data_IF_389106327413
#
_entry.id   IF_389106327413
#
_cell.length_a   1.000
_cell.length_b   1.000
_cell.length_c   1.000
_cell.angle_alpha   90.00
_cell.angle_beta   90.00
_cell.angle_gamma   90.00
#
_symmetry.space_group_name_H-M   'P 1'
#
loop_
_entity.id
_entity.type
_entity.pdbx_description
1 polymer ?
#
# COMPACT_ATOMS: atom_id res chain seq x y z
N UNK A 1 13.37 -10.70 -2.26
CA UNK A 1 11.60 -11.13 -2.85
C UNK A 1 11.26 -9.96 -3.94
N UNK A 2 10.49 -9.90 -4.46
CA UNK A 2 10.45 -8.06 -5.76
C UNK A 2 8.29 -7.84 -4.74
N UNK A 3 8.30 -6.83 -4.33
CA UNK A 3 7.00 -7.12 -3.37
C UNK A 3 5.79 -6.59 -4.59
N UNK A 4 6.29 -5.92 -5.46
CA UNK A 4 5.23 -5.62 -6.76
C UNK A 4 4.38 -7.19 -7.49
N UNK A 5 5.72 -7.76 -7.61
CA UNK A 5 5.20 -9.17 -7.97
C UNK A 5 4.25 -10.22 -7.38
N UNK A 6 4.55 -10.08 -5.85
CA UNK A 6 3.81 -10.68 -4.59
C UNK A 6 2.05 -9.86 -4.73
N UNK A 7 2.28 -8.63 -4.74
CA UNK A 7 1.13 -8.33 -4.76
C UNK A 7 -0.13 -8.14 -5.43
N UNK A 8 0.55 -8.62 -6.92
CA UNK A 8 -0.17 -8.88 -8.44
C UNK A 8 -0.57 -10.41 -8.36
N UNK A 9 0.34 -11.06 -7.83
CA UNK A 9 -0.28 -12.74 -7.27
C UNK A 9 -1.44 -13.04 -6.75
N UNK A 10 -1.23 -11.88 -5.61
CA UNK A 10 -2.71 -11.46 -4.74
C UNK A 10 -3.93 -11.94 -5.00
N UNK A 11 -3.80 -10.33 -5.66
CA UNK A 11 -4.63 -9.57 -7.29
C UNK A 11 -5.73 -10.84 -7.45
N UNK A 12 -4.67 -11.52 -8.33
CA UNK A 12 -4.60 -12.64 -9.40
C UNK A 12 -5.35 -14.09 -8.95
N UNK A 13 -4.87 -13.58 -7.67
CA UNK A 13 -5.82 -15.15 -6.28
C UNK A 13 -7.49 -14.18 -6.30
N UNK A 14 -7.45 -13.45 -5.90
CA UNK A 14 -8.55 -12.78 -5.46
C UNK A 14 -8.85 -11.32 -6.36
N UNK A 15 -9.63 -11.87 -7.18
CA UNK A 15 -10.01 -10.38 -8.07
C UNK A 15 -11.35 -9.84 -7.79
N UNK A 16 -12.17 -10.12 -7.09
CA UNK A 16 -12.99 -9.73 -6.35
C UNK A 16 -12.08 -8.34 -5.63
N UNK A 17 -11.18 -8.31 -4.78
CA UNK A 17 -10.92 -7.73 -4.47
C UNK A 17 -9.93 -6.52 -4.78
N UNK A 18 -9.74 -5.31 -3.98
CA UNK A 18 -9.46 -4.15 -4.61
C UNK A 18 -7.84 -4.12 -4.31
N UNK A 19 -7.21 -4.73 -4.78
CA UNK A 19 -5.61 -4.21 -4.47
C UNK A 19 -4.87 -2.76 -4.86
N UNK A 20 -3.83 -2.38 -4.10
CA UNK A 20 -2.85 -1.61 -4.47
C UNK A 20 -2.51 -1.36 -5.64
N UNK A 21 -2.97 -0.29 -6.82
CA UNK A 21 -2.36 -0.30 -7.76
C UNK A 21 -0.79 -0.05 -8.03
N UNK A 22 0.31 -0.85 -7.36
CA UNK A 22 2.17 -0.49 -6.75
C UNK A 22 2.79 -0.31 -8.39
N UNK A 23 2.35 -0.68 -9.61
CA UNK A 23 3.38 -0.62 -10.75
C UNK A 23 2.64 0.63 -11.03
N UNK A 24 1.76 1.10 -11.17
CA UNK A 24 0.95 2.66 -12.00
C UNK A 24 1.95 3.52 -10.61
N UNK A 25 1.56 3.94 -9.93
CA UNK A 25 2.25 4.44 -8.56
C UNK A 25 3.88 4.33 -8.25
N UNK A 26 4.18 3.48 -8.70
CA UNK A 26 5.90 3.65 -9.08
C UNK A 26 6.12 4.22 -10.69
N UNK A 27 5.69 3.61 -11.28
CA UNK A 27 5.58 4.61 -12.94
C UNK A 27 5.68 6.15 -12.52
N UNK A 28 4.98 6.33 -12.20
CA UNK A 28 4.78 7.71 -11.71
C UNK A 28 6.15 8.48 -10.57
N UNK A 29 6.03 7.94 -9.95
CA UNK A 29 7.17 8.45 -8.92
C UNK A 29 9.00 8.47 -9.74
N UNK A 30 9.25 7.50 -10.79
CA UNK A 30 10.01 7.24 -11.51
C UNK A 30 10.28 8.01 -12.82
N UNK A 31 9.06 8.74 -13.09
CA UNK A 31 9.01 9.54 -14.31
C UNK A 31 9.78 11.01 -13.54
N UNK A 32 8.95 11.45 -12.46
CA UNK A 32 9.56 12.46 -12.00
C UNK A 32 10.57 12.77 -11.41
N UNK A 33 11.39 11.91 -11.18
CA UNK A 33 12.85 11.81 -10.66
C UNK A 33 13.51 11.92 -11.64
N UNK A 34 12.81 11.42 -13.38
CA UNK A 34 13.62 11.21 -14.36
C UNK A 34 13.71 13.14 -15.15
N UNK A 35 12.54 13.74 -15.07
CA UNK A 35 12.25 14.72 -15.43
C UNK A 35 12.89 15.51 -14.90
N UNK A 36 13.03 15.80 -12.87
CA UNK A 36 13.37 16.49 -12.90
C UNK A 36 15.22 16.70 -12.85
N UNK A 37 16.05 15.85 -13.17
CA UNK A 37 17.14 15.99 -13.22
C UNK A 37 17.79 16.29 -15.19
N UNK A 38 16.55 16.15 -16.13
CA UNK A 38 16.30 16.77 -17.49
C UNK A 38 16.26 18.23 -17.14
N UNK A 39 15.27 18.76 -17.15
CA UNK A 39 14.49 20.26 -16.62
C UNK A 39 14.89 20.62 -15.32
N UNK A 40 15.68 21.72 -15.08
CA UNK A 40 15.74 22.49 -13.85
C UNK A 40 14.12 23.85 -13.50
N UNK A 41 12.90 23.15 -14.19
CA UNK A 41 12.11 24.20 -14.16
C UNK A 41 11.24 23.33 -13.08
N UNK A 42 10.48 24.35 -12.14
CA UNK A 42 10.49 24.15 -10.70
C UNK A 42 8.73 24.17 -10.76
N UNK A 43 7.79 24.56 -12.01
CA UNK A 43 6.21 24.37 -12.39
C UNK A 43 6.01 22.64 -12.56
N UNK A 44 6.80 22.30 -13.58
CA UNK A 44 6.74 20.60 -13.66
C UNK A 44 6.66 19.80 -12.67
N UNK A 45 7.45 20.10 -11.46
CA UNK A 45 7.25 19.40 -10.40
C UNK A 45 6.50 19.23 -9.46
N UNK A 46 5.61 20.13 -9.08
CA UNK A 46 4.71 20.07 -8.15
C UNK A 46 3.35 19.59 -9.06
N UNK A 47 2.78 19.39 -10.24
CA UNK A 47 2.12 18.66 -10.64
C UNK A 47 2.17 17.06 -10.94
N UNK A 48 3.30 16.98 -11.02
CA UNK A 48 3.56 15.08 -10.94
C UNK A 48 3.42 15.04 -9.64
N UNK A 49 4.14 15.59 -8.60
CA UNK A 49 3.93 15.37 -6.97
C UNK A 49 2.68 15.09 -6.36
N UNK A 50 1.61 16.42 -6.89
CA UNK A 50 0.24 16.23 -6.73
C UNK A 50 -0.26 14.82 -7.87
N UNK A 51 -0.13 15.04 -8.66
CA UNK A 51 -0.63 13.67 -9.28
C UNK A 51 -0.37 12.58 -8.76
N UNK A 52 0.57 12.26 -7.94
CA UNK A 52 0.97 10.83 -7.22
C UNK A 52 0.01 10.78 -6.67
N UNK A 53 -0.30 11.77 -6.08
CA UNK A 53 -0.80 12.08 -4.30
C UNK A 53 -2.22 12.19 -4.73
N UNK A 54 -2.55 12.69 -5.56
CA UNK A 54 -3.92 12.28 -5.82
C UNK A 54 -4.21 10.94 -6.08
N UNK A 55 -3.49 10.29 -6.90
CA UNK A 55 -3.57 8.67 -7.77
C UNK A 55 -3.47 8.04 -6.39
N UNK A 56 -2.53 8.58 -5.32
CA UNK A 56 -2.44 7.34 -3.78
C UNK A 56 -3.82 7.99 -2.86
N UNK A 57 -4.11 8.67 -3.15
CA UNK A 57 -5.68 9.12 -1.95
C UNK A 57 -6.54 8.40 -2.58
N UNK A 58 -6.70 7.90 -4.14
CA UNK A 58 -8.02 7.66 -4.91
C UNK A 58 -7.86 6.27 -4.84
N UNK A 59 -6.72 5.43 -4.22
CA UNK A 59 -6.30 4.09 -4.25
C UNK A 59 -6.55 3.65 -3.31
N UNK A 60 -5.84 4.49 -1.87
CA UNK A 60 -6.32 4.28 -0.72
C UNK A 60 -7.91 4.19 -0.36
N UNK A 61 -8.87 4.90 -1.01
CA UNK A 61 -10.24 5.25 -0.67
C UNK A 61 -10.82 3.86 -1.54
N UNK A 62 -10.30 3.75 -2.67
CA UNK A 62 -10.82 2.72 -3.57
C UNK A 62 -10.46 0.94 -2.78
N UNK A 63 -9.25 0.82 -2.33
CA UNK A 63 -8.63 0.19 -1.23
C UNK A 63 -9.85 -0.32 0.06
N UNK A 64 -9.90 1.23 0.88
CA UNK A 64 -10.95 0.91 1.87
C UNK A 64 -12.83 0.84 1.48
N UNK A 65 -13.15 1.49 0.64
CA UNK A 65 -14.07 1.01 0.00
C UNK A 65 -14.44 -0.63 -0.06
N UNK A 66 -13.55 -1.24 -1.00
CA UNK A 66 -13.25 -2.82 -0.95
C UNK A 66 -13.25 -3.65 0.21
N UNK A 67 -12.67 -3.13 1.04
CA UNK A 67 -12.15 -3.80 2.41
C UNK A 67 -13.71 -3.82 3.14
N UNK A 68 -14.38 -2.24 3.14
CA UNK A 68 -15.46 -2.18 4.34
C UNK A 68 -16.59 -3.03 3.73
N UNK A 69 -16.84 -3.38 1.78
CA UNK A 69 -17.64 -4.32 1.47
C UNK A 69 -17.35 -5.37 1.94
N UNK A 70 -16.36 -6.03 2.23
CA UNK A 70 -16.00 -7.38 2.38
C UNK A 70 -16.10 -7.34 3.96
N UNK A 71 -15.94 -6.77 4.35
CA UNK A 71 -15.87 -6.97 6.22
C UNK A 71 -17.34 -6.55 6.46
N UNK A 72 -18.07 -6.20 5.69
CA UNK A 72 -20.25 -5.96 5.76
C UNK A 72 -20.03 -7.29 5.62
N UNK A 73 -20.10 -8.25 4.31
CA UNK A 73 -20.55 -9.37 4.10
C UNK A 73 -20.05 -10.26 5.11
N UNK A 74 -18.87 -10.85 5.78
CA UNK A 74 -18.24 -11.27 6.38
C UNK A 74 -19.48 -11.13 7.70
N UNK A 75 -19.13 -9.98 8.13
CA UNK A 75 -19.64 -9.69 9.34
C UNK A 75 -21.69 -9.88 9.30
N UNK A 76 -22.37 -10.16 8.24
CA UNK A 76 -23.72 -10.95 8.04
C UNK A 76 -23.62 -11.64 8.10
N UNK A 77 -22.41 -12.57 7.50
CA UNK A 77 -21.91 -14.33 7.63
C UNK A 77 -22.32 -14.76 9.51
N UNK A 78 -21.79 -13.82 9.61
CA UNK A 78 -21.23 -13.91 11.37
C UNK A 78 -22.59 -13.81 12.16
N UNK A 79 -23.45 -13.07 11.75
CA UNK A 79 -24.52 -12.68 12.13
C UNK A 79 -25.86 -13.70 12.30
N UNK A 80 -25.65 -14.32 10.61
CA UNK A 80 -26.36 -15.50 10.41
C UNK A 80 -26.31 -16.54 11.40
N UNK A 81 -24.84 -17.00 10.99
CA UNK A 81 -24.56 -17.80 12.02
C UNK A 81 -25.08 -18.16 13.66
N UNK A 82 -24.90 -17.00 13.95
CA UNK A 82 -24.99 -16.80 15.34
C UNK A 82 -26.34 -16.40 15.68
N UNK A 83 -27.08 -16.26 14.95
CA UNK A 83 -28.94 -16.22 15.19
C UNK A 83 -29.49 -17.39 14.95
N UNK A 84 -28.80 -18.33 14.32
CA UNK A 84 -29.19 -19.76 14.19
C UNK A 84 -29.45 -20.61 15.34
N UNK A 85 -29.88 -20.39 16.38
CA UNK A 85 -30.43 -21.28 17.01
C UNK A 85 -30.48 -22.44 17.30
N UNK A 86 -30.24 -23.88 17.99
CA UNK A 86 -30.09 -25.43 17.64
C UNK A 86 -31.23 -25.97 16.78
N UNK A 87 -31.33 -25.73 15.22
CA UNK A 87 -32.10 -25.88 14.30
C UNK A 87 -31.43 -26.85 13.91
N UNK A 88 -32.15 -28.06 13.04
CA UNK A 88 -31.63 -29.37 12.36
C UNK A 88 -30.52 -29.16 11.72
N UNK A 89 -29.54 -28.11 11.48
CA UNK A 89 -28.63 -28.58 10.87
C UNK A 89 -27.25 -29.46 11.59
N UNK A 90 -27.02 -30.55 10.78
CA UNK A 90 -25.84 -31.44 10.99
C UNK A 90 -24.98 -30.46 11.49
N UNK A 91 -24.02 -30.90 12.52
CA UNK A 91 -22.63 -30.48 13.19
C UNK A 91 -21.95 -30.17 12.29
N UNK A 92 -21.99 -31.15 11.69
CA UNK A 92 -20.78 -31.16 10.67
C UNK A 92 -20.89 -29.94 9.79
N UNK A 93 -22.06 -29.60 9.35
CA UNK A 93 -22.64 -28.59 8.16
C UNK A 93 -22.19 -27.03 9.11
N UNK A 94 -22.42 -26.63 10.25
CA UNK A 94 -22.33 -25.58 10.86
C UNK A 94 -20.43 -25.63 11.43
N UNK A 95 -19.71 -26.47 11.38
CA UNK A 95 -18.13 -26.82 11.12
C UNK A 95 -18.07 -26.23 9.99
N UNK A 96 -18.53 -26.64 8.66
CA UNK A 96 -17.89 -26.45 7.22
C UNK A 96 -17.88 -24.90 7.68
N UNK A 97 -18.97 -24.27 7.46
CA UNK A 97 -19.29 -22.86 7.38
C UNK A 97 -18.67 -22.10 8.37
N UNK A 98 -18.45 -22.49 9.49
CA UNK A 98 -17.53 -21.40 10.71
C UNK A 98 -16.41 -21.99 10.17
N UNK A 99 -15.40 -22.88 9.47
CA UNK A 99 -14.32 -23.11 8.83
C UNK A 99 -14.07 -22.61 7.37
N UNK A 100 -15.17 -22.57 6.41
CA UNK A 100 -15.20 -21.08 5.47
C UNK A 100 -15.45 -19.84 6.12
N UNK A 101 -15.96 -19.10 7.14
CA UNK A 101 -15.87 -17.89 7.50
C UNK A 101 -14.51 -17.85 7.93
N UNK A 102 -13.74 -18.62 8.71
CA UNK A 102 -12.80 -18.22 9.17
C UNK A 102 -11.69 -18.46 8.01
N UNK A 103 -11.79 -18.74 7.06
CA UNK A 103 -11.02 -18.10 5.77
C UNK A 103 -10.90 -16.73 4.93
N UNK A 104 -12.67 -16.68 4.71
CA UNK A 104 -12.75 -15.25 4.61
C UNK A 104 -12.41 -14.36 5.24
N UNK A 105 -12.32 -14.95 7.29
CA UNK A 105 -11.74 -13.77 7.94
C UNK A 105 -10.13 -13.80 7.91
N UNK A 106 -9.45 -14.77 7.67
CA UNK A 106 -7.82 -14.38 6.93
C UNK A 106 -7.70 -13.65 5.70
N UNK A 107 -8.39 -14.06 4.94
CA UNK A 107 -8.12 -13.89 3.45
C UNK A 107 -8.27 -12.23 3.56
N UNK A 108 -9.25 -11.42 4.29
CA UNK A 108 -9.51 -9.79 4.23
C UNK A 108 -8.53 -9.20 4.92
N UNK A 109 -7.68 -10.12 6.30
CA UNK A 109 -6.94 -9.69 7.30
C UNK A 109 -5.35 -9.69 6.23
N UNK A 110 -5.58 -10.97 5.33
CA UNK A 110 -3.99 -10.77 4.13
C UNK A 110 -3.91 -9.35 3.39
N UNK A 111 -5.61 -9.64 2.80
CA UNK A 111 -5.92 -8.11 2.03
C UNK A 111 -5.35 -7.02 2.65
N UNK A 112 -6.04 -6.23 3.63
CA UNK A 112 -5.53 -5.92 4.69
C UNK A 112 -4.24 -5.03 4.85
N UNK A 113 -3.16 -6.26 5.35
CA UNK A 113 -2.03 -6.26 5.54
C UNK A 113 -0.73 -6.29 4.01
N UNK A 114 -1.72 -6.41 3.42
CA UNK A 114 -0.73 -6.47 1.83
C UNK A 114 -0.57 -5.23 1.28
N UNK A 115 -1.96 -4.61 1.07
CA UNK A 115 -2.45 -3.07 1.08
C UNK A 115 -1.45 -1.84 2.08
N UNK A 116 -1.54 -2.44 2.89
CA UNK A 116 -1.03 -1.44 4.00
C UNK A 116 0.91 -1.11 3.73
N UNK A 117 1.41 -2.56 3.77
CA UNK A 117 2.72 -2.86 3.29
C UNK A 117 2.84 -2.18 1.47
N UNK A 118 1.68 -2.55 1.08
CA UNK A 118 2.21 -1.29 -0.23
C UNK A 118 2.17 0.27 -0.05
N UNK A 119 1.21 0.25 0.32
CA UNK A 119 1.53 2.17 1.25
C UNK A 119 2.81 2.61 1.79
N UNK A 120 3.09 1.80 2.43
CA UNK A 120 4.28 1.96 3.04
C UNK A 120 5.73 1.73 1.83
N UNK A 121 5.59 1.22 1.57
CA UNK A 121 6.36 0.81 0.66
C UNK A 121 6.55 1.87 -1.02
N UNK A 122 5.17 2.38 -1.24
CA UNK A 122 5.43 3.61 -2.03
C UNK A 122 5.89 4.67 -1.35
N UNK A 123 5.30 5.15 0.11
CA UNK A 123 6.04 6.44 0.26
C UNK A 123 7.52 6.56 0.82
N UNK A 124 8.09 4.89 1.10
CA UNK A 124 9.29 5.16 1.56
C UNK A 124 9.99 5.05 0.72
N UNK A 125 9.71 4.89 -0.72
CA UNK A 125 10.12 5.49 -2.30
C UNK A 125 10.08 6.27 -2.62
N UNK A 126 9.06 7.12 -2.38
CA UNK A 126 9.01 8.60 -2.54
C UNK A 126 9.89 9.00 -1.74
N UNK A 127 10.28 9.18 -0.42
CA UNK A 127 11.09 9.94 0.22
C UNK A 127 12.49 9.44 -0.05
N UNK A 128 12.86 8.25 -0.47
CA UNK A 128 14.45 7.81 -0.83
C UNK A 128 14.80 8.77 -2.40
N UNK A 129 13.35 9.10 -2.95
CA UNK A 129 13.87 9.60 -4.34
C UNK A 129 14.29 11.20 -3.45
N UNK A 130 13.48 11.54 -3.11
CA UNK A 130 13.45 13.08 -2.54
C UNK A 130 15.03 13.29 -2.27
N UNK A 131 15.47 12.32 -1.07
CA UNK A 131 16.43 12.44 -0.28
C UNK A 131 17.90 12.49 -1.41
N UNK A 132 17.83 11.25 -2.19
CA UNK A 132 18.67 11.27 -2.96
C UNK A 132 19.46 12.75 -3.91
N UNK A 133 18.25 13.19 -4.28
CA UNK A 133 17.42 14.80 -5.17
C UNK A 133 18.21 15.64 -3.74
N UNK A 134 17.95 15.64 -2.44
CA UNK A 134 18.18 17.14 -1.90
C UNK A 134 20.05 16.90 -1.46
N UNK A 135 20.53 15.18 -1.59
CA UNK A 135 22.02 15.42 -1.45
C UNK A 135 22.53 15.64 -2.59
N UNK A 136 22.48 16.14 -3.90
CA UNK A 136 22.98 16.48 -4.91
C UNK A 136 22.92 17.80 -4.69
N UNK A 137 22.44 18.54 -4.62
CA UNK A 137 22.21 20.49 -4.31
C UNK A 137 23.64 20.48 -3.40
N UNK A 138 23.57 19.50 -2.34
CA UNK A 138 24.44 19.63 -1.08
C UNK A 138 26.28 20.02 -1.11
N UNK A 139 26.78 19.80 -1.94
CA UNK A 139 28.13 20.06 -2.40
C UNK A 139 28.52 21.56 -2.13
N UNK A 140 28.13 21.82 -0.97
CA UNK A 140 29.31 22.74 -0.14
C UNK A 140 30.37 22.35 0.01
N UNK A 141 31.55 21.90 -0.04
CA UNK A 141 32.86 21.31 0.08
C UNK A 141 32.64 20.99 1.88
N UNK A 142 33.58 19.43 2.08
CA UNK A 142 33.24 19.01 3.07
C UNK A 142 34.56 19.71 3.36
N UNK A 143 33.88 20.96 4.49
CA UNK A 143 34.46 21.39 5.54
C UNK A 143 35.16 20.21 6.25
N UNK A 144 36.44 19.94 6.44
CA UNK A 144 36.64 19.53 7.33
C UNK A 144 36.56 19.09 9.05
N UNK A 145 35.76 18.31 9.24
CA UNK A 145 35.63 18.44 10.74
C UNK A 145 36.43 17.80 11.71
N UNK A 146 37.49 17.37 10.85
CA UNK A 146 39.16 16.80 12.06
C UNK A 146 39.56 18.24 12.26
N UNK A 147 39.39 19.45 11.65
CA UNK A 147 39.54 20.93 12.07
C UNK A 147 39.56 21.44 13.22
N UNK A 148 37.96 21.07 13.38
CA UNK A 148 37.36 21.76 14.58
C UNK A 148 37.27 21.26 15.84
N UNK A 149 37.45 20.11 16.03
CA UNK A 149 37.95 19.59 17.05
C UNK A 149 39.15 19.54 18.01
N UNK A 150 39.99 20.47 17.02
CA UNK A 150 41.78 20.96 17.95
C UNK A 150 41.70 22.00 18.40
N UNK A 151 40.18 22.83 18.51
CA UNK A 151 40.05 24.42 19.14
C UNK A 151 39.40 24.49 21.02
N UNK A 152 38.75 23.36 21.25
CA UNK A 152 38.50 23.23 22.01
C UNK A 152 38.63 22.29 23.04
#
# INVERSE_FOLDING_TARGET
MKFGKNISVQQEQRPDLHYLQYKPLKKILKRSARNKQTNGSSSSNDDQSQSFERMLENEIDEVNSSFSQHAHAVQDEITVLSSEGPQEESSSDRLRQLMSLSRSVDELRKFAVWNAVGVVKILKKRNKLRAAMDGQNGARDPVDMDEERARW
#
